data_IF_772807341007
#
_entry.id   IF_772807341007
#
_cell.length_a   1.000
_cell.length_b   1.000
_cell.length_c   1.000
_cell.angle_alpha   90.00
_cell.angle_beta   90.00
_cell.angle_gamma   90.00
#
_symmetry.space_group_name_H-M   'P 1'
#
loop_
_entity.id
_entity.type
_entity.pdbx_description
1 polymer ?
#
# COMPACT_ATOMS: atom_id res chain seq x y z
N UNK A 1 -22.97 0.51 -5.80
CA UNK A 1 -22.21 1.71 -5.44
C UNK A 1 -21.01 1.50 -5.54
N UNK A 2 -20.25 2.27 -6.61
CA UNK A 2 -18.80 2.21 -7.18
C UNK A 2 -18.23 2.91 -6.11
N UNK A 3 -17.58 2.15 -4.87
CA UNK A 3 -16.76 2.89 -3.55
C UNK A 3 -15.20 3.52 -4.67
N UNK A 4 -15.14 4.41 -5.35
CA UNK A 4 -13.59 4.60 -5.92
C UNK A 4 -12.94 5.87 -4.94
N UNK A 5 -11.81 5.33 -4.86
CA UNK A 5 -10.94 6.59 -3.94
C UNK A 5 -9.90 6.96 -5.51
N UNK A 6 -10.20 8.07 -5.49
CA UNK A 6 -9.58 9.35 -6.16
C UNK A 6 -7.95 9.98 -5.71
N UNK A 7 -6.80 9.82 -6.08
CA UNK A 7 -5.50 10.52 -6.04
C UNK A 7 -5.32 11.63 -6.80
N UNK A 8 -4.64 12.38 -6.29
CA UNK A 8 -4.26 13.49 -7.65
C UNK A 8 -3.60 14.49 -7.18
N UNK A 9 -2.48 14.73 -7.49
CA UNK A 9 -1.15 15.46 -6.86
C UNK A 9 0.33 14.87 -6.87
N UNK A 10 0.83 15.50 -5.81
CA UNK A 10 2.30 14.63 -5.46
C UNK A 10 2.70 14.33 -3.98
N UNK A 11 2.42 13.17 -2.99
CA UNK A 11 2.72 13.14 -1.86
C UNK A 11 3.63 12.24 -1.60
N UNK A 12 4.17 13.09 -0.16
CA UNK A 12 5.49 12.44 0.51
C UNK A 12 4.40 11.61 1.17
N UNK A 13 4.47 10.23 1.44
CA UNK A 13 3.87 9.37 2.21
C UNK A 13 4.93 8.46 3.09
N UNK A 14 4.58 8.07 4.61
CA UNK A 14 4.89 7.09 5.18
C UNK A 14 4.54 5.99 5.06
N UNK A 15 4.96 5.46 4.92
CA UNK A 15 4.68 3.76 5.30
C UNK A 15 4.13 2.52 7.02
N UNK A 16 3.13 2.23 6.65
CA UNK A 16 2.81 2.03 7.63
C UNK A 16 3.93 0.57 8.36
N UNK A 17 4.35 0.85 9.50
CA UNK A 17 5.35 0.04 10.02
C UNK A 17 4.63 -1.28 10.51
N UNK A 18 3.40 -1.25 10.95
CA UNK A 18 2.73 -2.46 11.35
C UNK A 18 1.30 -2.43 10.63
N UNK A 19 1.26 -4.05 10.25
CA UNK A 19 -0.33 -4.15 10.11
C UNK A 19 -0.65 -4.96 10.83
N UNK A 20 -2.30 -4.81 11.09
CA UNK A 20 -3.51 -5.94 11.92
C UNK A 20 -3.57 -6.75 10.75
N UNK A 21 -3.51 -7.96 11.36
CA UNK A 21 -3.79 -9.22 10.49
C UNK A 21 -4.94 -8.93 10.08
N UNK A 22 -5.46 -9.26 8.89
CA UNK A 22 -7.25 -9.84 8.09
C UNK A 22 -7.31 -7.99 7.98
N UNK A 23 -6.34 -6.96 8.03
CA UNK A 23 -7.20 -6.03 7.95
C UNK A 23 -6.94 -5.52 6.70
N UNK A 24 -7.29 -4.68 5.68
CA UNK A 24 -7.22 -4.06 4.79
C UNK A 24 -6.74 -2.69 3.92
N UNK A 25 -5.53 -2.69 3.36
CA UNK A 25 -4.68 -1.58 3.32
C UNK A 25 -4.26 -1.32 1.78
N UNK A 26 -3.79 -0.36 1.77
CA UNK A 26 -4.45 0.30 0.68
C UNK A 26 -2.38 1.22 0.30
N UNK A 27 -1.91 0.40 -0.78
CA UNK A 27 -0.43 0.92 -0.67
C UNK A 27 0.04 0.42 -1.82
N UNK A 28 1.75 -0.04 -1.80
CA UNK A 28 2.10 -0.31 -2.93
C UNK A 28 3.00 -2.20 -2.78
N UNK A 29 3.16 -2.42 -4.30
CA UNK A 29 4.15 -3.56 -3.95
C UNK A 29 5.66 -2.80 -4.56
N UNK A 30 6.82 -2.81 -3.34
CA UNK A 30 8.00 -2.51 -3.45
C UNK A 30 8.82 -3.10 -4.78
N UNK A 31 9.05 -2.32 -5.83
CA UNK A 31 10.26 -2.67 -6.81
C UNK A 31 11.29 -3.83 -6.45
N UNK A 32 11.74 -3.34 -5.37
CA UNK A 32 13.36 -3.62 -5.24
C UNK A 32 13.22 -5.13 -4.52
N UNK A 33 12.26 -5.53 -3.40
CA UNK A 33 11.90 -6.62 -2.78
C UNK A 33 11.25 -7.18 -3.23
N UNK A 34 10.16 -6.88 -3.74
CA UNK A 34 8.97 -7.29 -4.18
C UNK A 34 7.47 -7.30 -3.45
N UNK A 35 7.83 -6.79 -1.52
CA UNK A 35 6.76 -6.92 -0.61
C UNK A 35 6.21 -5.78 -0.89
N UNK A 36 4.97 -6.48 -0.26
CA UNK A 36 3.34 -5.35 -0.02
C UNK A 36 3.87 -4.26 0.98
N UNK A 37 3.97 -2.91 0.79
CA UNK A 37 4.17 -2.12 2.34
C UNK A 37 2.94 -1.14 2.28
N UNK A 38 1.96 -1.03 3.27
CA UNK A 38 0.75 -0.18 3.03
C UNK A 38 1.60 1.35 3.29
N UNK A 39 0.21 2.74 3.19
CA UNK A 39 0.60 3.74 3.75
C UNK A 39 -0.69 3.94 4.00
N UNK A 40 -1.76 3.54 4.15
CA UNK A 40 -2.84 3.63 4.56
C UNK A 40 -4.09 2.82 4.69
N UNK A 41 -4.61 2.56 5.96
CA UNK A 41 -5.35 1.39 5.66
C UNK A 41 -6.73 2.06 5.06
N UNK A 42 -7.26 0.64 4.73
CA UNK A 42 -8.68 1.02 3.27
C UNK A 42 -9.79 1.08 4.46
N UNK A 43 -10.68 2.15 3.92
CA UNK A 43 -12.03 2.70 4.92
C UNK A 43 -12.90 1.70 5.11
N UNK A 44 -13.15 0.86 4.24
CA UNK A 44 -14.81 -0.02 4.30
C UNK A 44 -14.32 -1.08 5.04
N UNK A 45 -12.83 -1.60 4.97
CA UNK A 45 -12.80 -2.88 5.77
C UNK A 45 -13.24 -4.15 5.03
N UNK A 46 -13.12 -3.79 4.02
CA UNK A 46 -13.85 -5.13 2.82
C UNK A 46 -13.17 -5.18 1.79
N UNK A 47 -12.00 -4.46 1.43
CA UNK A 47 -11.23 -4.90 0.42
C UNK A 47 -11.94 -4.17 -1.04
N UNK A 48 -13.36 -3.93 -1.00
CA UNK A 48 -13.88 -3.75 -2.28
C UNK A 48 -13.70 -2.10 -2.32
N UNK A 49 -12.76 -1.35 -2.93
CA UNK A 49 -12.27 -0.28 -3.47
C UNK A 49 -12.03 0.14 -4.51
N UNK A 50 -12.26 0.49 -4.98
CA UNK A 50 -11.45 0.80 -6.87
C UNK A 50 -10.40 2.35 -6.40
N UNK A 51 -9.23 2.21 -7.33
CA UNK A 51 -8.24 2.95 -6.80
C UNK A 51 -8.06 3.51 -8.04
N UNK A 52 -8.17 4.76 -8.32
CA UNK A 52 -8.21 5.47 -9.21
C UNK A 52 -7.08 7.06 -9.46
N UNK A 53 -6.78 7.75 -10.29
CA UNK A 53 -6.49 9.30 -10.62
C UNK A 53 -5.37 9.36 -10.72
N UNK A 54 -4.20 10.27 -10.92
CA UNK A 54 -3.13 11.06 -11.41
C UNK A 54 -2.52 11.34 -10.27
N UNK A 55 -1.90 10.80 -9.31
CA UNK A 55 -0.98 11.07 -8.06
C UNK A 55 0.00 10.49 -8.53
N UNK A 56 1.56 10.68 -7.60
CA UNK A 56 2.67 10.15 -7.99
C UNK A 56 2.65 10.07 -5.77
N UNK A 57 3.40 9.39 -5.63
CA UNK A 57 3.74 8.52 -4.17
C UNK A 57 4.73 8.64 -4.09
N UNK A 58 5.78 9.39 -3.39
CA UNK A 58 7.32 9.02 -2.71
C UNK A 58 7.18 8.57 -1.50
N UNK A 59 7.70 7.13 -1.43
CA UNK A 59 7.66 6.49 -0.44
C UNK A 59 8.94 5.59 -0.40
N UNK A 60 9.09 5.30 1.36
CA UNK A 60 10.49 4.24 1.41
C UNK A 60 9.76 2.73 1.98
N UNK A 61 10.13 1.93 1.25
CA UNK A 61 9.83 0.79 1.80
C UNK A 61 10.31 0.26 3.10
N UNK A 62 9.71 0.29 4.13
CA UNK A 62 9.79 -0.36 5.23
C UNK A 62 10.71 -1.49 5.57
N UNK A 63 10.83 -2.49 4.57
CA UNK A 63 11.15 -3.69 4.15
C UNK A 63 12.81 -3.63 4.00
N UNK A 64 13.39 -2.93 2.72
CA UNK A 64 14.21 -3.11 2.29
C UNK A 64 15.28 -1.29 2.04
N UNK A 65 14.38 0.14 2.91
CA UNK A 65 14.68 0.95 3.06
C UNK A 65 14.59 1.91 1.79
N UNK A 66 14.36 0.86 0.79
CA UNK A 66 14.83 1.96 -1.06
C UNK A 66 13.38 3.13 -0.71
N UNK A 67 14.10 4.12 -1.63
CA UNK A 67 12.71 5.21 -1.39
C UNK A 67 12.64 5.22 -3.10
N UNK A 68 11.13 5.56 -3.27
CA UNK A 68 10.67 5.33 -4.42
C UNK A 68 9.55 5.88 -4.58
N UNK A 69 9.55 6.30 -6.02
CA UNK A 69 8.17 7.37 -6.20
C UNK A 69 7.41 6.50 -7.06
N UNK A 70 5.85 6.16 -6.43
CA UNK A 70 4.89 5.18 -6.92
C UNK A 70 4.03 6.11 -7.30
N UNK A 71 3.01 5.66 -8.73
CA UNK A 71 2.13 5.93 -9.41
C UNK A 71 0.95 6.02 -8.67
N UNK A 72 -0.18 6.49 -8.70
CA UNK A 72 -1.55 5.94 -8.96
C UNK A 72 -2.07 4.81 -9.29
N UNK A 73 -1.52 4.60 -10.32
CA UNK A 73 -2.03 3.20 -11.28
C UNK A 73 -1.65 2.05 -10.18
N UNK A 74 -0.28 2.35 -9.94
CA UNK A 74 0.72 1.05 -8.94
C UNK A 74 -0.18 0.88 -7.34
N UNK A 75 -1.21 1.70 -7.31
CA UNK A 75 -1.74 1.10 -5.84
C UNK A 75 -2.15 0.07 -5.94
N UNK A 76 -2.22 -0.57 -4.81
CA UNK A 76 -2.77 -2.04 -4.86
C UNK A 76 -4.20 -2.25 -3.39
N UNK A 77 -4.90 -2.19 -3.35
CA UNK A 77 -5.97 -3.02 -2.35
C UNK A 77 -5.42 -4.14 -1.98
N UNK A 78 -4.98 -4.73 -0.27
CA UNK A 78 -4.45 -6.01 -0.07
C UNK A 78 -4.93 -6.21 1.53
N UNK A 79 -4.98 -7.38 1.70
CA UNK A 79 -5.43 -7.75 3.08
C UNK A 79 -3.82 -8.13 3.71
N UNK A 80 -3.71 -7.49 4.77
CA UNK A 80 -2.15 -8.22 5.69
C UNK A 80 -2.63 -9.13 6.07
N UNK A 81 -1.48 -9.94 5.56
CA UNK A 81 -1.20 -11.50 5.96
C UNK A 81 -1.61 -11.24 7.21
N UNK A 82 -2.75 -12.51 7.50
CA UNK A 82 -2.57 -13.17 8.88
C UNK A 82 -1.99 -13.74 9.49
N UNK A 83 -0.62 -13.26 10.29
CA UNK A 83 1.04 -13.57 10.61
C UNK A 83 1.42 -14.82 10.39
N UNK A 84 2.56 -14.53 9.43
CA UNK A 84 3.52 -15.43 8.94
C UNK A 84 5.02 -14.85 8.62
N UNK A 85 5.74 -15.52 9.36
CA UNK A 85 7.20 -15.11 9.44
C UNK A 85 7.95 -14.40 8.13
N UNK A 86 8.13 -13.39 8.09
CA UNK A 86 9.31 -13.46 6.81
C UNK A 86 10.46 -14.72 6.86
N UNK A 87 9.89 -15.10 5.61
CA UNK A 87 11.04 -16.51 5.66
C UNK A 87 12.17 -16.21 5.83
N UNK A 88 12.60 -17.17 6.88
CA UNK A 88 14.18 -17.05 7.30
C UNK A 88 15.11 -18.13 6.09
N UNK A 89 15.68 -17.40 5.39
CA UNK A 89 16.24 -18.57 4.63
C UNK A 89 18.28 -18.43 5.14
#
# INVERSE_FOLDING_TARGET
MDRTISFAGHFPVESKQALRPGGWYIGFRCGACGEHFAIMDEPTGDGEVALSGNAAFEAVCPNCATPRTYSAAELVVFEAAQGGPASTA
#
